data_IF_644256972916
#
_entry.id   IF_644256972916
#
_cell.length_a   1.000
_cell.length_b   1.000
_cell.length_c   1.000
_cell.angle_alpha   90.00
_cell.angle_beta   90.00
_cell.angle_gamma   90.00
#
_symmetry.space_group_name_H-M   'P 1'
#
loop_
_entity.id
_entity.type
_entity.pdbx_description
1 polymer ?
#
# COMPACT_ATOMS: atom_id res chain seq x y z
N UNK A 1 7.75 -31.34 -32.73
CA UNK A 1 6.46 -31.85 -31.59
C UNK A 1 7.74 -31.27 -30.49
N UNK A 2 7.12 -29.55 -30.15
CA UNK A 2 7.59 -28.68 -29.28
C UNK A 2 6.56 -29.00 -27.93
N UNK A 3 6.57 -29.84 -27.04
CA UNK A 3 6.46 -29.65 -25.25
C UNK A 3 6.35 -28.82 -24.85
N UNK A 4 5.38 -27.61 -24.74
CA UNK A 4 5.92 -26.51 -24.27
C UNK A 4 5.42 -26.93 -22.62
N UNK A 5 7.02 -26.30 -22.01
CA UNK A 5 6.61 -26.91 -20.57
C UNK A 5 5.82 -26.37 -19.98
N UNK A 6 5.20 -26.88 -19.02
CA UNK A 6 3.78 -26.25 -18.01
C UNK A 6 5.09 -25.59 -17.24
N UNK A 7 4.79 -23.75 -16.84
CA UNK A 7 5.26 -23.29 -16.13
C UNK A 7 5.12 -23.08 -14.92
N UNK A 8 6.12 -23.73 -14.21
CA UNK A 8 6.48 -23.83 -12.67
C UNK A 8 5.78 -22.65 -11.29
N UNK A 9 4.47 -22.05 -12.15
CA UNK A 9 4.17 -21.09 -11.33
C UNK A 9 3.31 -21.74 -9.84
N UNK A 10 2.74 -22.43 -10.33
CA UNK A 10 2.40 -23.46 -9.49
C UNK A 10 3.13 -24.03 -8.21
N UNK A 11 3.89 -24.58 -8.37
CA UNK A 11 5.21 -24.17 -7.56
C UNK A 11 5.87 -23.57 -6.49
N UNK A 12 5.53 -22.06 -7.31
CA UNK A 12 6.28 -21.06 -6.79
C UNK A 12 5.16 -20.07 -5.75
N UNK A 13 3.92 -20.64 -5.99
CA UNK A 13 2.57 -20.24 -5.17
C UNK A 13 2.70 -21.27 -4.32
N UNK A 14 3.36 -22.27 -4.07
CA UNK A 14 3.02 -22.91 -3.29
C UNK A 14 4.55 -23.20 -2.04
N UNK A 15 5.82 -22.48 -2.78
CA UNK A 15 6.71 -22.11 -2.28
C UNK A 15 6.60 -20.60 -1.44
N UNK A 16 5.75 -19.80 -1.82
CA UNK A 16 5.63 -18.72 -1.16
C UNK A 16 4.69 -18.90 0.12
N UNK A 17 3.29 -20.04 0.17
CA UNK A 17 2.51 -20.12 1.27
C UNK A 17 3.07 -21.39 2.21
N UNK A 18 3.73 -22.36 1.85
CA UNK A 18 4.47 -23.60 2.83
C UNK A 18 5.74 -23.40 3.05
N UNK A 19 6.26 -22.35 2.28
CA UNK A 19 7.66 -22.22 2.70
C UNK A 19 8.78 -23.52 2.38
N UNK A 20 8.22 -24.48 1.71
CA UNK A 20 9.35 -25.72 1.51
C UNK A 20 8.59 -26.15 0.50
N UNK A 21 9.27 -26.79 -0.69
CA UNK A 21 9.67 -28.06 -1.53
C UNK A 21 10.47 -28.95 -1.23
N UNK A 22 9.65 -30.06 -2.00
CA UNK A 22 10.70 -31.45 -1.81
C UNK A 22 12.02 -31.29 -2.81
N UNK A 23 13.09 -31.54 -2.43
CA UNK A 23 14.16 -31.86 -2.80
C UNK A 23 14.43 -31.56 -4.79
N UNK A 24 13.29 -32.56 -5.09
CA UNK A 24 13.15 -32.54 -6.66
C UNK A 24 12.84 -31.84 -7.53
N UNK A 25 11.78 -30.94 -6.98
CA UNK A 25 10.43 -30.06 -7.24
C UNK A 25 11.68 -28.54 -7.27
N UNK A 26 12.58 -28.06 -5.93
CA UNK A 26 13.38 -27.43 -5.82
C UNK A 26 14.20 -27.43 -6.67
N UNK A 27 14.84 -28.45 -7.48
CA UNK A 27 15.77 -28.22 -8.48
C UNK A 27 15.30 -27.93 -9.73
N UNK A 28 13.87 -28.59 -9.83
CA UNK A 28 13.28 -28.27 -10.68
C UNK A 28 13.09 -26.61 -11.54
N UNK A 29 12.56 -26.11 -10.11
CA UNK A 29 12.34 -24.52 -9.99
C UNK A 29 13.38 -23.77 -10.23
N UNK A 30 14.79 -24.23 -9.68
CA UNK A 30 15.43 -22.93 -9.47
C UNK A 30 16.07 -23.18 -11.14
N UNK A 31 16.17 -24.41 -12.18
CA UNK A 31 16.74 -24.35 -13.11
C UNK A 31 15.48 -23.86 -13.84
N UNK A 32 14.37 -24.00 -14.03
CA UNK A 32 13.97 -23.05 -14.73
C UNK A 32 13.22 -21.82 -14.61
N UNK A 33 13.52 -20.98 -13.63
CA UNK A 33 13.85 -19.79 -13.62
C UNK A 33 14.50 -18.92 -13.63
N UNK A 34 15.88 -19.48 -13.58
CA UNK A 34 17.40 -19.04 -13.88
C UNK A 34 17.48 -18.75 -15.87
N UNK A 35 16.81 -20.23 -16.67
CA UNK A 35 16.28 -19.78 -17.91
C UNK A 35 15.18 -19.57 -18.36
N UNK A 36 13.95 -18.85 -17.41
CA UNK A 36 13.16 -18.37 -18.15
C UNK A 36 12.83 -16.86 -17.55
N UNK A 37 12.85 -16.04 -18.38
CA UNK A 37 12.50 -14.47 -18.38
C UNK A 37 11.61 -13.98 -17.30
N UNK A 38 10.53 -14.75 -17.06
CA UNK A 38 9.08 -14.44 -17.08
C UNK A 38 8.86 -15.30 -15.15
N UNK A 39 9.85 -16.35 -15.14
CA UNK A 39 9.45 -16.55 -13.87
C UNK A 39 10.76 -16.31 -12.94
N UNK A 40 11.78 -16.17 -13.74
CA UNK A 40 13.20 -15.21 -12.66
C UNK A 40 12.68 -14.46 -11.92
N UNK A 41 12.32 -13.16 -12.07
CA UNK A 41 11.55 -12.13 -11.78
C UNK A 41 10.61 -12.67 -10.34
N UNK A 42 10.15 -13.17 -10.63
CA UNK A 42 8.72 -13.92 -9.64
C UNK A 42 9.50 -14.81 -8.72
N UNK A 43 10.61 -15.67 -9.44
CA UNK A 43 10.96 -16.72 -8.12
C UNK A 43 11.88 -15.61 -7.17
N UNK A 44 12.29 -14.07 -7.47
CA UNK A 44 13.06 -13.32 -6.53
C UNK A 44 12.55 -12.40 -6.10
N UNK A 45 10.97 -12.20 -6.16
CA UNK A 45 10.09 -11.71 -5.26
C UNK A 45 9.99 -12.23 -4.40
N UNK A 46 9.52 -13.84 -4.63
CA UNK A 46 8.84 -14.47 -4.04
C UNK A 46 10.08 -14.97 -2.63
N UNK A 47 11.73 -15.31 -2.93
CA UNK A 47 12.49 -14.91 -2.02
C UNK A 47 12.84 -13.71 -1.13
N UNK A 48 12.45 -12.57 -2.02
CA UNK A 48 13.07 -11.48 -0.96
C UNK A 48 11.65 -11.01 0.36
N UNK A 49 10.14 -11.45 -0.36
CA UNK A 49 9.45 -11.47 0.21
C UNK A 49 9.83 -12.63 1.93
N UNK A 50 10.21 -13.93 1.58
CA UNK A 50 10.50 -14.42 2.55
C UNK A 50 11.62 -14.21 3.29
N UNK A 51 12.51 -13.34 2.86
CA UNK A 51 14.03 -12.97 3.81
C UNK A 51 12.97 -12.14 4.54
N UNK A 52 12.38 -10.60 3.89
CA UNK A 52 11.84 -9.64 5.21
C UNK A 52 10.80 -10.51 5.71
N UNK A 53 9.98 -11.82 5.58
CA UNK A 53 9.08 -12.02 6.63
C UNK A 53 9.87 -12.79 8.01
N UNK A 54 11.27 -13.72 7.60
CA UNK A 54 11.98 -14.64 8.56
C UNK A 54 12.64 -13.51 9.00
N UNK A 55 13.11 -12.10 8.84
CA UNK A 55 14.04 -11.31 10.03
C UNK A 55 13.19 -10.46 10.89
N UNK A 56 11.57 -10.98 11.28
CA UNK A 56 11.02 -10.47 12.22
C UNK A 56 11.15 -9.06 12.32
N UNK A 57 11.40 -8.30 11.34
CA UNK A 57 11.70 -6.59 11.74
C UNK A 57 10.81 -5.79 10.44
N UNK A 58 9.71 -5.44 10.01
CA UNK A 58 9.00 -4.99 9.41
C UNK A 58 9.13 -3.86 9.81
N UNK A 59 9.58 -3.26 11.00
CA UNK A 59 9.74 -1.76 11.52
C UNK A 59 10.77 -0.83 11.37
N UNK A 60 11.99 -1.29 10.99
CA UNK A 60 12.98 -0.46 10.85
C UNK A 60 13.89 -0.63 9.49
N UNK A 61 13.39 0.29 8.44
CA UNK A 61 14.46 -0.08 7.14
C UNK A 61 15.82 -0.38 7.44
N UNK A 62 16.43 -0.93 6.30
CA UNK A 62 17.78 -1.33 6.57
C UNK A 62 18.56 0.03 6.44
N UNK A 63 19.82 -0.14 7.03
CA UNK A 63 20.88 0.91 6.74
C UNK A 63 20.95 1.70 5.14
N UNK A 64 20.85 0.36 4.03
CA UNK A 64 21.17 1.01 3.09
C UNK A 64 20.14 1.21 2.58
N UNK A 65 18.58 0.82 2.84
CA UNK A 65 17.84 1.44 2.23
C UNK A 65 17.28 3.04 2.75
N UNK A 66 17.56 3.25 3.91
CA UNK A 66 18.20 4.87 4.44
C UNK A 66 18.67 5.27 3.51
N UNK A 67 20.07 4.87 3.27
CA UNK A 67 21.21 5.40 2.64
C UNK A 67 20.70 6.21 1.05
N UNK A 68 19.91 4.97 0.04
CA UNK A 68 19.00 5.17 -0.70
C UNK A 68 18.00 6.01 -0.95
N UNK A 69 17.80 6.23 0.37
CA UNK A 69 16.78 7.22 0.33
C UNK A 69 17.04 8.54 0.56
N UNK A 70 18.19 9.02 1.28
CA UNK A 70 18.66 10.12 1.30
C UNK A 70 19.90 10.51 0.39
N UNK A 71 20.00 9.69 -1.07
CA UNK A 71 20.31 9.97 -1.89
C UNK A 71 19.55 10.71 -3.05
N UNK A 72 18.34 9.62 -2.80
CA UNK A 72 16.99 10.30 -3.78
C UNK A 72 16.92 11.05 -3.56
N UNK A 73 16.81 11.56 -1.86
CA UNK A 73 15.89 12.96 -1.77
C UNK A 73 16.98 14.13 -1.65
N UNK A 74 18.45 13.96 -1.69
CA UNK A 74 19.45 14.59 -2.50
C UNK A 74 19.12 15.06 -3.71
N UNK A 75 19.09 14.21 -4.78
CA UNK A 75 19.03 14.52 -6.10
C UNK A 75 17.66 15.06 -6.10
N UNK A 76 16.47 14.80 -5.69
CA UNK A 76 15.31 15.55 -5.73
C UNK A 76 15.69 16.99 -5.37
N UNK A 77 16.03 17.36 -3.82
CA UNK A 77 16.34 18.71 -3.96
C UNK A 77 17.09 19.11 -5.03
N UNK A 78 18.53 18.99 -5.26
CA UNK A 78 19.64 19.42 -6.32
C UNK A 78 18.50 19.47 -7.40
N UNK A 79 17.65 18.91 -8.17
CA UNK A 79 16.81 18.69 -9.19
C UNK A 79 15.78 19.77 -9.11
N UNK A 80 15.17 20.09 -7.60
CA UNK A 80 14.39 21.30 -7.25
C UNK A 80 15.15 22.16 -7.06
N UNK A 81 16.23 22.62 -7.23
CA UNK A 81 17.07 23.62 -6.60
C UNK A 81 17.74 23.97 -8.55
N UNK A 82 17.87 23.19 -9.11
CA UNK A 82 18.02 22.94 -10.73
C UNK A 82 17.27 24.03 -11.72
N UNK A 83 15.72 23.39 -11.13
CA UNK A 83 14.67 23.80 -11.67
C UNK A 83 14.41 25.22 -11.63
N UNK A 84 14.92 25.96 -10.90
CA UNK A 84 14.50 27.82 -10.55
C UNK A 84 15.05 28.56 -11.77
N UNK A 85 15.90 28.32 -12.24
CA UNK A 85 16.42 28.58 -13.53
C UNK A 85 16.11 28.95 -15.48
N UNK A 86 14.97 29.99 -15.34
CA UNK A 86 14.16 30.72 -16.52
C UNK A 86 12.78 30.60 -16.45
N UNK A 87 12.27 32.19 -16.48
CA UNK A 87 12.71 33.18 -17.37
C UNK A 87 11.51 33.89 -16.70
N UNK A 88 12.16 35.35 -16.81
CA UNK A 88 11.43 36.82 -16.95
C UNK A 88 12.64 37.54 -17.20
N UNK A 89 12.60 38.84 -17.97
CA UNK A 89 13.75 39.58 -17.72
C UNK A 89 13.32 41.20 -17.59
N UNK A 90 14.34 41.41 -16.29
CA UNK A 90 13.75 42.93 -16.10
C UNK A 90 14.47 42.95 -14.76
N UNK A 91 14.69 42.19 -13.49
CA UNK A 91 15.24 42.77 -12.21
C UNK A 91 16.71 42.53 -11.80
N UNK A 92 17.63 41.39 -12.77
CA UNK A 92 18.90 41.31 -12.59
C UNK A 92 19.96 42.28 -12.09
N UNK A 93 19.45 43.42 -12.77
CA UNK A 93 20.78 44.62 -12.96
C UNK A 93 20.83 45.27 -11.40
N UNK A 94 19.67 45.43 -10.80
CA UNK A 94 19.46 46.04 -9.66
C UNK A 94 19.65 44.88 -8.45
N UNK A 95 19.82 43.96 -8.75
CA UNK A 95 19.47 43.05 -7.90
C UNK A 95 21.56 42.74 -7.79
N UNK A 96 21.97 42.34 -8.50
CA UNK A 96 23.37 42.19 -8.64
C UNK A 96 24.57 43.29 -8.37
N UNK A 97 23.59 44.77 -8.47
CA UNK A 97 24.94 45.97 -7.88
C UNK A 97 24.20 45.98 -6.48
N UNK A 98 23.20 45.48 -5.76
CA UNK A 98 23.03 45.56 -4.16
C UNK A 98 24.07 44.32 -3.43
N UNK A 99 24.04 43.01 -4.10
CA UNK A 99 24.92 41.81 -4.08
C UNK A 99 26.61 42.37 -3.83
N UNK A 100 26.89 43.43 -4.75
CA UNK A 100 28.09 42.92 -4.87
C UNK A 100 28.73 44.20 -3.47
N UNK A 101 28.13 44.99 -2.98
CA UNK A 101 27.80 46.12 -1.70
C UNK A 101 28.40 45.22 -0.40
N UNK A 102 27.42 43.99 -0.25
CA UNK A 102 27.75 42.74 0.96
C UNK A 102 28.87 42.01 0.71
N UNK A 103 29.69 41.43 -0.73
CA UNK A 103 30.55 41.06 -0.68
C UNK A 103 32.47 41.80 -0.36
N UNK A 104 32.31 42.68 -0.90
CA UNK A 104 33.56 43.65 -1.06
C UNK A 104 33.75 44.74 -0.01
N UNK A 105 33.15 45.01 0.97
CA UNK A 105 33.58 46.44 2.09
C UNK A 105 33.11 46.41 3.16
N UNK A 106 33.92 45.60 4.15
CA UNK A 106 33.89 45.97 5.79
C UNK A 106 34.17 45.14 6.62
N UNK A 107 35.08 45.62 7.53
CA UNK A 107 36.43 44.87 8.27
C UNK A 107 35.79 44.23 9.46
N UNK A 108 35.09 43.52 9.09
CA UNK A 108 34.73 43.17 10.53
C UNK A 108 34.77 41.73 10.21
N UNK A 109 35.56 40.71 9.74
CA UNK A 109 35.96 39.49 9.49
C UNK A 109 35.90 38.74 10.32
N UNK A 110 35.40 38.55 11.77
CA UNK A 110 34.78 37.61 13.01
C UNK A 110 33.49 37.59 13.14
N UNK A 111 32.52 38.08 12.76
CA UNK A 111 31.37 37.88 13.44
C UNK A 111 30.57 37.30 12.28
N UNK A 112 30.81 37.53 11.17
CA UNK A 112 30.00 36.42 10.06
C UNK A 112 29.99 35.48 9.94
N UNK A 113 31.06 34.61 10.29
CA UNK A 113 31.06 32.94 10.72
C UNK A 113 30.28 32.40 11.69
N UNK A 114 30.53 33.14 12.91
CA UNK A 114 29.76 32.66 13.88
C UNK A 114 28.36 33.11 13.67
N UNK A 115 28.01 33.76 13.21
CA UNK A 115 26.23 33.93 12.71
C UNK A 115 26.17 32.96 11.72
N UNK A 116 27.03 32.53 10.75
CA UNK A 116 26.78 31.13 10.01
C UNK A 116 26.44 30.17 10.48
N UNK A 117 27.70 29.42 11.89
CA UNK A 117 27.40 28.52 12.43
C UNK A 117 27.06 28.47 13.20
N UNK A 118 26.26 29.99 14.33
CA UNK A 118 25.08 29.64 15.09
C UNK A 118 23.46 29.30 14.49
N UNK A 119 23.92 29.52 13.28
CA UNK A 119 22.33 29.22 12.16
C UNK A 119 22.39 27.84 11.99
N UNK A 120 23.47 27.51 11.58
CA UNK A 120 23.67 26.08 11.25
C UNK A 120 23.43 25.06 12.84
N UNK A 121 23.94 25.14 13.71
CA UNK A 121 23.49 24.67 15.03
C UNK A 121 22.10 24.80 15.56
N UNK A 122 21.62 26.15 15.53
CA UNK A 122 20.19 26.21 15.63
C UNK A 122 19.25 25.31 14.81
N UNK A 123 19.51 25.32 13.41
CA UNK A 123 18.76 24.51 12.47
C UNK A 123 18.96 23.02 12.75
N UNK A 124 20.29 22.62 13.05
CA UNK A 124 20.56 21.00 14.07
C UNK A 124 19.70 20.69 14.89
N UNK A 125 19.71 21.63 16.28
CA UNK A 125 18.96 21.69 17.43
C UNK A 125 17.30 21.51 17.45
N UNK A 126 16.77 22.49 16.62
CA UNK A 126 15.35 22.08 16.01
C UNK A 126 15.25 21.03 15.21
N UNK A 127 15.81 20.31 14.09
CA UNK A 127 16.04 18.96 13.46
C UNK A 127 15.96 17.70 14.63
N UNK A 128 16.68 17.97 16.18
CA UNK A 128 16.85 17.26 17.11
C UNK A 128 15.48 17.12 17.97
N UNK A 129 14.85 18.65 17.98
CA UNK A 129 14.19 18.62 19.28
C UNK A 129 11.96 18.44 18.37
N UNK A 130 12.33 17.59 16.98
CA UNK A 130 11.26 17.97 16.71
C UNK A 130 10.41 16.51 17.03
N UNK A 131 9.61 16.50 17.70
CA UNK A 131 8.95 15.00 18.49
C UNK A 131 8.96 14.30 17.01
N UNK A 132 9.68 12.53 16.98
CA UNK A 132 9.42 11.93 16.29
C UNK A 132 8.02 11.41 15.32
N UNK A 133 6.95 11.69 16.14
CA UNK A 133 5.93 11.26 15.86
C UNK A 133 4.98 12.19 14.70
N UNK A 134 5.63 12.91 14.58
CA UNK A 134 4.87 14.28 12.97
C UNK A 134 5.52 14.02 11.80
N UNK A 135 6.54 13.53 11.17
CA UNK A 135 7.15 13.45 9.87
C UNK A 135 6.53 12.85 9.32
N UNK A 136 5.33 13.17 8.74
CA UNK A 136 4.50 12.16 8.01
C UNK A 136 5.30 12.06 6.46
N UNK A 137 5.68 10.77 5.63
CA UNK A 137 6.29 11.17 4.59
C UNK A 137 5.20 11.46 3.62
N UNK A 138 6.06 12.65 3.04
CA UNK A 138 5.85 13.18 1.76
C UNK A 138 5.97 12.72 0.93
N UNK A 139 4.92 11.81 0.12
CA UNK A 139 5.25 11.19 -1.17
C UNK A 139 4.46 9.74 -1.30
N UNK A 140 3.26 9.48 -0.37
CA UNK A 140 2.46 8.11 0.02
C UNK A 140 1.54 8.52 0.41
N UNK A 141 0.54 9.96 0.65
CA UNK A 141 -0.86 10.26 0.75
C UNK A 141 -2.05 9.65 -0.80
N UNK A 142 -1.22 8.74 -1.36
CA UNK A 142 -2.17 7.97 -2.00
C UNK A 142 -2.87 6.48 -1.73
N UNK A 143 -2.73 6.06 -0.46
CA UNK A 143 -3.78 4.76 -0.01
C UNK A 143 -4.08 5.17 0.70
N UNK A 144 -4.21 5.49 1.49
CA UNK A 144 -5.12 5.73 2.63
C UNK A 144 -6.10 6.78 2.57
N UNK A 145 -7.09 6.22 1.94
CA UNK A 145 -8.67 7.11 1.63
C UNK A 145 -9.72 6.70 1.67
N UNK A 146 -10.68 6.76 2.57
CA UNK A 146 -12.04 6.01 2.61
C UNK A 146 -12.30 6.40 0.98
N UNK A 147 -12.74 5.32 0.52
CA UNK A 147 -14.22 5.16 -0.66
C UNK A 147 -14.97 4.49 -0.37
N UNK A 148 -16.33 5.38 -0.21
CA UNK A 148 -16.74 4.40 -0.39
C UNK A 148 -17.76 5.89 1.20
N UNK A 149 -19.18 5.37 0.98
CA UNK A 149 -20.00 5.63 2.60
C UNK A 149 -19.64 5.32 3.58
N UNK A 150 -18.82 5.92 4.70
CA UNK A 150 -18.36 5.14 5.92
C UNK A 150 -17.24 5.24 6.70
N UNK A 151 -17.63 5.17 7.80
CA UNK A 151 -16.59 5.68 9.04
C UNK A 151 -15.10 5.56 9.03
N UNK A 152 -14.10 6.49 9.01
CA UNK A 152 -12.72 6.77 8.73
C UNK A 152 -11.68 5.35 9.54
N UNK A 153 -12.02 4.84 10.23
CA UNK A 153 -11.74 3.75 11.28
C UNK A 153 -11.56 2.32 10.73
N UNK A 154 -12.28 2.30 9.30
CA UNK A 154 -12.35 0.79 8.50
C UNK A 154 -12.29 1.26 7.27
N UNK A 155 -11.47 0.45 6.20
CA UNK A 155 -11.36 0.30 4.91
C UNK A 155 -11.78 -1.20 4.64
N UNK A 156 -12.54 -0.76 3.16
CA UNK A 156 -12.59 -2.22 2.42
C UNK A 156 -12.51 -2.08 0.97
N UNK A 157 -11.49 -2.83 0.37
CA UNK A 157 -11.33 -2.75 -1.21
C UNK A 157 -11.79 -4.02 -1.53
N UNK A 158 -12.36 -4.11 -2.79
CA UNK A 158 -12.93 -5.29 -3.78
C UNK A 158 -12.18 -5.35 -4.81
N UNK A 159 -11.98 -6.60 -5.43
CA UNK A 159 -11.51 -7.15 -6.14
C UNK A 159 -12.61 -8.39 -7.15
N UNK A 160 -12.61 -7.89 -8.77
CA UNK A 160 -13.25 -9.22 -9.08
C UNK A 160 -11.81 -10.32 -9.19
N UNK A 161 -12.40 -11.48 -9.13
CA UNK A 161 -11.65 -12.61 -9.91
C UNK A 161 -12.27 -13.43 -10.83
N UNK A 162 -11.38 -12.91 -12.03
CA UNK A 162 -12.26 -14.05 -13.42
C UNK A 162 -11.16 -14.95 -13.20
N UNK A 163 -11.91 -15.76 -14.09
CA UNK A 163 -11.22 -17.35 -13.84
C UNK A 163 -10.33 -17.30 -14.45
N UNK A 164 -9.85 -16.74 -16.28
CA UNK A 164 -9.17 -16.59 -16.55
C UNK A 164 -7.70 -15.11 -16.82
N UNK A 165 -8.57 -14.12 -16.22
CA UNK A 165 -7.59 -13.15 -15.68
C UNK A 165 -7.25 -12.24 -14.78
N UNK A 166 -6.17 -11.63 -14.63
CA UNK A 166 -5.95 -11.05 -13.14
C UNK A 166 -6.71 -10.37 -12.56
N UNK A 167 -6.75 -10.41 -11.38
CA UNK A 167 -7.26 -9.34 -10.21
C UNK A 167 -7.80 -8.39 -10.54
N UNK A 168 -9.17 -8.00 -10.64
CA UNK A 168 -9.19 -6.40 -10.97
C UNK A 168 -9.75 -5.89 -9.89
N UNK A 169 -9.31 -4.73 -9.77
CA UNK A 169 -9.95 -3.22 -8.11
C UNK A 169 -11.40 -3.05 -9.03
N UNK A 170 -12.63 -2.85 -7.85
CA UNK A 170 -13.60 -2.78 -7.82
C UNK A 170 -13.62 -0.92 -7.74
N UNK A 171 -14.30 -0.55 -8.23
CA UNK A 171 -13.97 0.73 -7.84
C UNK A 171 -15.01 1.85 -7.68
N UNK A 172 -15.69 1.98 -6.78
CA UNK A 172 -17.41 2.80 -6.71
C UNK A 172 -18.30 2.22 -7.02
N UNK A 173 -19.02 2.42 -7.87
CA UNK A 173 -20.61 1.40 -9.16
C UNK A 173 -19.58 0.50 -9.68
N UNK A 174 -18.46 -0.34 -9.36
CA UNK A 174 -18.29 -1.00 -10.63
C UNK A 174 -18.44 -2.60 -10.92
N UNK A 175 -18.11 -2.91 -12.30
CA UNK A 175 -19.14 -4.16 -12.48
C UNK A 175 -17.79 -5.42 -12.99
N UNK A 176 -18.54 -6.37 -12.64
CA UNK A 176 -17.60 -7.95 -12.87
C UNK A 176 -18.08 -8.71 -13.87
N UNK A 177 -17.17 -9.03 -14.54
CA UNK A 177 -17.99 -10.51 -14.95
C UNK A 177 -18.77 -11.33 -14.66
N UNK A 178 -19.34 -12.17 -15.52
CA UNK A 178 -20.35 -12.66 -15.12
C UNK A 178 -19.14 -14.24 -14.64
N UNK A 179 -19.52 -14.82 -13.85
CA UNK A 179 -19.11 -15.84 -12.97
C UNK A 179 -18.13 -15.83 -12.19
N UNK A 180 -17.09 -14.28 -12.04
CA UNK A 180 -16.26 -13.84 -11.29
C UNK A 180 -16.69 -14.39 -9.68
N UNK A 181 -15.60 -14.61 -8.92
CA UNK A 181 -15.17 -14.64 -7.41
C UNK A 181 -14.88 -12.95 -6.43
N UNK A 182 -15.54 -12.65 -5.73
CA UNK A 182 -15.00 -11.61 -5.10
C UNK A 182 -13.61 -11.89 -4.57
N UNK A 183 -12.96 -10.72 -4.14
CA UNK A 183 -11.70 -10.98 -3.17
C UNK A 183 -11.53 -9.73 -2.52
N UNK A 184 -11.47 -9.63 -1.23
CA UNK A 184 -11.34 -8.42 -0.23
C UNK A 184 -10.04 -8.01 0.33
N UNK A 185 -9.58 -7.02 0.28
CA UNK A 185 -8.75 -6.29 1.17
C UNK A 185 -9.11 -5.33 2.64
N UNK A 186 -8.96 -5.36 3.71
CA UNK A 186 -9.37 -4.97 4.68
C UNK A 186 -8.26 -4.28 5.52
N UNK A 187 -8.69 -2.79 5.49
CA UNK A 187 -7.79 -2.40 6.95
C UNK A 187 -9.32 -1.83 7.97
N UNK A 188 -8.28 -1.90 9.31
CA UNK A 188 -8.64 -1.11 10.29
C UNK A 188 -7.68 -0.43 11.36
N UNK A 189 -8.95 0.26 12.56
CA UNK A 189 -7.96 1.01 13.40
C UNK A 189 -8.87 0.70 14.58
N UNK A 190 -7.75 0.93 15.77
CA UNK A 190 -8.63 0.19 17.12
C UNK A 190 -9.67 0.92 17.21
N UNK A 191 -10.48 0.73 18.13
CA UNK A 191 -10.79 -0.57 18.63
C UNK A 191 -10.83 -1.84 17.78
N UNK A 192 -11.32 -1.91 16.47
CA UNK A 192 -11.80 -2.67 15.34
C UNK A 192 -10.78 -3.53 15.57
N UNK A 193 -11.16 -5.10 15.35
CA UNK A 193 -10.70 -6.03 15.18
C UNK A 193 -10.97 -7.05 14.06
N UNK A 194 -12.09 -7.22 13.81
CA UNK A 194 -12.52 -8.04 12.96
C UNK A 194 -14.04 -7.24 12.34
N UNK A 195 -13.46 -8.56 11.20
CA UNK A 195 -14.42 -8.17 10.17
C UNK A 195 -15.65 -9.58 9.68
N UNK A 196 -17.01 -9.49 9.28
CA UNK A 196 -17.86 -10.63 8.65
C UNK A 196 -18.15 -9.76 7.45
N UNK A 197 -18.45 -10.03 5.96
CA UNK A 197 -18.97 -9.57 4.65
C UNK A 197 -20.04 -10.42 4.55
N UNK A 198 -20.77 -9.41 4.27
CA UNK A 198 -22.54 -9.95 4.32
C UNK A 198 -22.57 -9.53 2.20
N UNK A 199 -22.81 -10.94 1.61
CA UNK A 199 -22.97 -10.51 0.78
C UNK A 199 -24.82 -10.75 -0.42
N UNK A 200 -25.23 -9.78 -0.41
CA UNK A 200 -26.92 -9.61 -0.84
C UNK A 200 -26.95 -9.75 -2.43
N UNK A 201 -27.78 -10.83 -2.90
CA UNK A 201 -28.35 -10.20 -4.06
C UNK A 201 -29.35 -11.21 -4.89
N UNK A 202 -29.65 -11.06 -5.70
CA UNK A 202 -31.27 -12.18 -6.29
C UNK A 202 -31.14 -13.75 -5.26
N UNK A 203 -29.86 -14.01 -5.57
CA UNK A 203 -30.10 -15.43 -4.86
C UNK A 203 -29.93 -15.71 -3.32
N UNK A 204 -29.93 -14.22 -2.75
CA UNK A 204 -30.90 -14.21 -1.20
C UNK A 204 -29.60 -13.89 -0.30
N UNK A 205 -29.07 -13.66 0.56
CA UNK A 205 -28.46 -12.65 1.42
C UNK A 205 -27.08 -13.58 1.98
N UNK A 206 -26.07 -13.81 2.15
CA UNK A 206 -24.90 -14.80 2.69
C UNK A 206 -23.88 -13.89 3.52
N UNK A 207 -23.86 -14.65 4.49
CA UNK A 207 -23.04 -14.01 5.63
C UNK A 207 -21.43 -15.10 5.60
N UNK A 208 -20.53 -14.20 5.23
CA UNK A 208 -19.23 -14.92 5.84
C UNK A 208 -18.21 -14.26 6.55
N UNK A 209 -17.24 -15.02 7.52
CA UNK A 209 -16.76 -14.83 8.62
C UNK A 209 -17.21 -15.10 9.76
N UNK A 210 -16.70 -14.90 10.50
CA UNK A 210 -15.96 -13.30 11.08
C UNK A 210 -14.24 -13.43 10.89
N UNK A 211 -13.90 -12.77 10.37
CA UNK A 211 -12.57 -12.88 10.01
C UNK A 211 -11.71 -11.50 11.13
N UNK A 212 -10.90 -12.15 11.39
CA UNK A 212 -9.59 -11.16 11.75
C UNK A 212 -8.80 -10.66 10.91
N UNK A 213 -9.25 -9.01 10.86
CA UNK A 213 -8.18 -7.95 10.11
C UNK A 213 -6.92 -7.82 11.25
N UNK A 214 -5.75 -8.52 9.75
CA UNK A 214 -4.34 -8.42 10.68
C UNK A 214 -3.64 -7.38 9.95
N UNK A 215 -3.31 -6.34 10.57
CA UNK A 215 -2.55 -5.47 9.71
C UNK A 215 -2.27 -4.60 10.62
N UNK A 216 -0.90 -3.79 11.03
CA UNK A 216 -0.69 -2.60 11.74
C UNK A 216 -1.63 -2.04 11.51
N UNK A 217 -2.25 -0.67 12.25
CA UNK A 217 -3.02 0.31 12.11
C UNK A 217 -3.00 0.79 11.11
N UNK A 218 -3.72 0.97 10.10
CA UNK A 218 -3.48 2.03 8.53
C UNK A 218 -3.30 0.96 7.08
N UNK A 219 -2.76 -0.61 7.85
CA UNK A 219 -2.46 -1.21 6.64
C UNK A 219 -3.92 -2.04 6.27
N UNK A 220 -4.00 -2.68 5.07
CA UNK A 220 -4.54 -3.38 4.59
C UNK A 220 -3.86 -4.75 4.42
N UNK A 221 -5.35 -5.97 4.93
CA UNK A 221 -4.96 -7.32 4.40
C UNK A 221 -5.76 -8.37 4.04
N UNK A 222 -5.49 -9.17 2.87
CA UNK A 222 -6.79 -9.90 2.84
C UNK A 222 -7.44 -10.56 3.29
N UNK A 223 -8.60 -11.00 3.04
CA UNK A 223 -9.62 -11.38 3.85
C UNK A 223 -9.64 -12.68 3.36
N UNK A 224 -9.74 -14.08 4.31
CA UNK A 224 -9.50 -15.24 3.49
C UNK A 224 -11.09 -15.71 3.12
N UNK A 225 -11.50 -15.38 1.93
CA UNK A 225 -12.86 -15.25 1.42
C UNK A 225 -13.22 -14.99 0.15
N UNK A 226 -13.70 -15.60 -0.92
CA UNK A 226 -13.74 -15.40 -1.88
C UNK A 226 -15.37 -16.16 -2.77
N UNK A 227 -16.53 -15.40 -2.46
CA UNK A 227 -17.51 -15.51 -2.58
C UNK A 227 -17.85 -15.52 -4.12
N UNK A 228 -18.46 -16.32 -4.95
CA UNK A 228 -18.95 -16.52 -6.38
C UNK A 228 -20.22 -15.71 -6.47
N UNK A 229 -19.87 -14.71 -7.47
CA UNK A 229 -21.02 -13.59 -7.80
C UNK A 229 -21.90 -14.71 -8.38
N UNK A 230 -23.51 -14.36 -8.53
CA UNK A 230 -24.28 -14.73 -9.46
C UNK A 230 -23.89 -14.66 -11.16
N UNK A 231 -24.55 -14.91 -11.42
CA UNK A 231 -24.54 -14.88 -13.55
C UNK A 231 -25.05 -13.80 -14.11
N UNK A 232 -25.38 -13.05 -13.21
CA UNK A 232 -25.90 -11.39 -13.25
C UNK A 232 -26.78 -10.65 -12.22
N UNK A 233 -27.01 -9.22 -12.64
CA UNK A 233 -27.66 -8.67 -11.73
C UNK A 233 -26.62 -7.92 -10.86
N UNK A 234 -27.49 -6.87 -9.56
CA UNK A 234 -27.22 -5.79 -8.60
C UNK A 234 -26.59 -7.10 -7.55
N UNK A 235 -25.60 -6.91 -6.98
CA UNK A 235 -24.82 -7.10 -5.58
C UNK A 235 -24.45 -6.22 -5.25
N UNK A 236 -24.98 -6.17 -3.60
CA UNK A 236 -24.70 -5.49 -2.54
C UNK A 236 -23.77 -6.47 -1.58
N UNK A 237 -22.36 -5.65 -1.72
CA UNK A 237 -21.44 -6.21 -0.85
C UNK A 237 -21.73 -5.29 1.13
N UNK A 238 -21.95 -5.50 1.90
CA UNK A 238 -21.66 -5.05 3.62
C UNK A 238 -20.44 -5.78 4.42
N UNK A 239 -19.29 -4.98 4.42
CA UNK A 239 -18.48 -5.31 5.54
C UNK A 239 -18.94 -4.68 6.74
N UNK A 240 -18.81 -5.45 7.77
CA UNK A 240 -19.09 -5.24 9.28
C UNK A 240 -18.24 -5.21 9.82
N UNK A 241 -17.35 -4.52 10.75
CA UNK A 241 -16.20 -4.46 11.44
C UNK A 241 -16.85 -4.44 12.65
N UNK A 242 -16.14 -4.70 14.01
CA UNK A 242 -16.35 -4.68 15.34
C UNK A 242 -15.16 -5.03 16.39
N UNK A 243 -15.49 -4.91 17.36
CA UNK A 243 -13.84 -4.77 18.63
C UNK A 243 -13.66 -6.74 18.78
N UNK A 244 -14.82 -7.65 18.23
CA UNK A 244 -15.22 -8.65 18.64
C UNK A 244 -15.50 -9.73 17.49
N UNK A 245 -15.32 -11.14 17.26
CA UNK A 245 -16.05 -11.44 15.95
C UNK A 245 -17.69 -11.86 16.82
N UNK A 246 -17.90 -11.81 17.80
CA UNK A 246 -19.31 -11.88 18.00
C UNK A 246 -19.91 -11.05 17.97
N UNK A 247 -19.70 -9.48 18.51
CA UNK A 247 -20.12 -8.37 17.97
C UNK A 247 -19.70 -8.08 16.30
N UNK A 248 -18.96 -8.34 15.59
CA UNK A 248 -19.35 -8.32 13.87
C UNK A 248 -20.69 -9.05 13.70
N UNK A 249 -20.80 -10.54 13.96
CA UNK A 249 -21.80 -11.35 13.67
C UNK A 249 -22.79 -10.99 14.11
N UNK A 250 -23.17 -10.20 15.01
CA UNK A 250 -24.58 -9.45 15.75
C UNK A 250 -24.72 -8.46 14.79
N UNK A 251 -24.40 -7.29 14.70
CA UNK A 251 -23.99 -6.51 13.80
C UNK A 251 -24.95 -6.93 12.26
N UNK A 252 -23.60 -8.11 12.14
CA UNK A 252 -24.18 -8.31 10.81
C UNK A 252 -25.59 -9.11 10.34
N UNK A 253 -26.00 -9.58 11.70
CA UNK A 253 -27.51 -9.80 11.55
C UNK A 253 -28.69 -9.10 11.79
N UNK A 254 -28.07 -8.68 11.74
CA UNK A 254 -28.90 -6.68 12.11
C UNK A 254 -29.38 -6.29 13.87
N UNK A 255 -28.34 -7.09 14.50
CA UNK A 255 -28.63 -6.75 15.66
C UNK A 255 -27.89 -6.09 16.07
N UNK A 256 -28.49 -4.89 17.52
CA UNK A 256 -27.28 -3.76 17.64
C UNK A 256 -26.34 -4.53 18.29
N UNK A 257 -24.75 -3.83 18.07
CA UNK A 257 -23.31 -4.33 18.27
C UNK A 257 -23.00 -2.82 18.50
N UNK A 258 -22.15 -2.44 19.82
CA UNK A 258 -21.90 -0.98 20.07
C UNK A 258 -20.75 -1.27 19.63
N UNK A 259 -20.15 0.08 18.72
CA UNK A 259 -18.40 0.44 18.43
C UNK A 259 -18.56 -0.72 16.78
N UNK A 260 -19.40 -0.83 16.54
CA UNK A 260 -19.73 -1.80 14.97
C UNK A 260 -19.46 -0.35 13.89
N UNK A 261 -18.68 -0.72 12.95
CA UNK A 261 -19.00 -0.13 11.89
C UNK A 261 -19.15 -0.42 10.76
N UNK A 262 -19.95 -0.09 9.18
CA UNK A 262 -20.43 -0.80 8.60
C UNK A 262 -19.62 -0.13 7.31
N UNK A 263 -19.52 -0.83 6.03
CA UNK A 263 -19.01 -0.36 4.77
C UNK A 263 -19.79 -1.27 3.55
N UNK A 264 -20.47 -0.20 3.03
CA UNK A 264 -20.88 -0.82 1.54
C UNK A 264 -20.57 -0.20 0.63
N UNK A 265 -20.47 -1.64 -0.35
CA UNK A 265 -20.18 -1.11 -1.84
C UNK A 265 -21.88 -1.79 -2.65
N UNK A 266 -21.48 -1.60 -4.41
CA UNK A 266 -22.27 -1.85 -4.76
C UNK A 266 -21.45 -2.87 -6.25
N UNK A 267 -21.50 -3.82 -6.81
CA UNK A 267 -21.19 -4.58 -7.40
C UNK A 267 -22.19 -4.51 -8.52
N UNK A 268 -22.68 -4.66 -10.38
CA UNK A 268 -22.70 -4.85 -11.02
C UNK A 268 -22.19 -6.47 -11.42
N UNK A 269 -23.18 -7.07 -11.84
CA UNK A 269 -22.53 -8.03 -12.86
C UNK A 269 -22.87 -8.29 -14.08
N UNK A 270 -22.41 -8.46 -15.19
CA UNK A 270 -22.78 -8.33 -16.44
C UNK A 270 -23.13 -9.04 -16.98
N UNK A 271 -24.07 -9.11 -17.57
CA UNK A 271 -24.95 -10.23 -18.56
C UNK A 271 -23.85 -11.09 -19.30
N UNK A 272 -23.99 -12.35 -19.55
CA UNK A 272 -23.24 -13.10 -20.25
C UNK A 272 -24.37 -12.58 -21.69
N UNK A 273 -23.45 -11.97 -22.73
CA UNK A 273 -24.14 -11.85 -23.92
C UNK A 273 -24.81 -12.92 -24.60
#
# INVERSE_FOLDING_TARGET
MFLLPLHVDRHLARLASSGTLPPRQWRRTLRHARACARCGPRYERVMHLRRVWAQDTVAEPTPAELESVAARGLEAALASAAGGRTTAPGGRQAWLARGREWLTGGPWWGAGRAWALAAVAAGALLLLAVPREQVAPVGLEAEWGVRGDGDSAAVLRLFCVPEDSALREVKGEGACPPGAALAFAAGVRAPLTHAVVVVRGAGGTRLEGPFEVRGPPGAEAALDVTPRLPTSGDVEVTAVFAPSAQAALAAARGEPAEGAVRVQHRVRVEATP
#
